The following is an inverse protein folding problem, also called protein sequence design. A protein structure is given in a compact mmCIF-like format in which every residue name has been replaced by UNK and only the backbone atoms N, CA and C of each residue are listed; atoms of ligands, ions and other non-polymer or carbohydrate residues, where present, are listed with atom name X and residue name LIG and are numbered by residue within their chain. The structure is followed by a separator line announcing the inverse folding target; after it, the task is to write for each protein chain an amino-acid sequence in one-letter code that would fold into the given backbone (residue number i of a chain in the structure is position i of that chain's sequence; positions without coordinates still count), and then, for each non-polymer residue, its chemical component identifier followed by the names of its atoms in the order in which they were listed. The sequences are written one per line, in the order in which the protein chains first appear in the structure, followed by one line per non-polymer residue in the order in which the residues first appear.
data_IF_392677310652
#
_entry.id   IF_392677310652
#
_cell.length_a   1.000
_cell.length_b   1.000
_cell.length_c   1.000
_cell.angle_alpha   90.00
_cell.angle_beta   90.00
_cell.angle_gamma   90.00
#
_symmetry.space_group_name_H-M   'P 1'
#
loop_
_entity.id
_entity.type
_entity.pdbx_description
1 polymer ?
#
# COMPACT_ATOMS: atom_id res chain seq x y z
N UNK A 1 -8.43 -2.68 17.59
CA UNK A 1 -6.70 -3.05 17.53
C UNK A 1 -6.81 -4.42 18.44
N UNK A 2 -5.62 -5.35 18.05
CA UNK A 2 -5.39 -5.74 19.27
C UNK A 2 -3.83 -6.00 18.82
N UNK A 3 -3.21 -6.50 20.26
CA UNK A 3 -1.21 -6.01 20.78
C UNK A 3 -1.04 -7.24 21.33
N UNK A 4 -0.44 -7.79 20.75
CA UNK A 4 0.33 -8.92 20.87
C UNK A 4 2.01 -8.83 21.09
N UNK A 5 2.30 -8.85 22.61
CA UNK A 5 3.99 -8.78 22.45
C UNK A 5 4.26 -9.12 23.96
N UNK A 6 5.84 -9.16 23.89
CA UNK A 6 6.52 -10.05 25.51
C UNK A 6 5.61 -9.69 27.07
N UNK A 7 6.00 -9.99 27.55
CA UNK A 7 5.18 -9.95 28.91
C UNK A 7 5.63 -8.31 29.20
N UNK A 8 7.16 -8.39 29.84
CA UNK A 8 7.36 -7.13 29.89
C UNK A 8 7.12 -5.94 29.35
N UNK A 9 7.06 -6.16 28.04
CA UNK A 9 6.71 -5.29 27.07
C UNK A 9 5.05 -4.75 26.98
N UNK A 10 4.57 -5.45 27.46
CA UNK A 10 2.95 -5.65 27.57
C UNK A 10 2.81 -4.63 28.99
N UNK A 11 3.49 -5.07 30.01
CA UNK A 11 3.30 -4.23 31.17
C UNK A 11 3.57 -2.81 30.93
N UNK A 12 4.62 -2.19 29.81
CA UNK A 12 5.14 -1.57 29.96
C UNK A 12 4.06 -0.48 28.82
N UNK A 13 3.07 -1.06 28.12
CA UNK A 13 2.54 -0.66 27.41
C UNK A 13 1.52 -0.46 28.14
N UNK A 14 1.08 -1.59 28.85
CA UNK A 14 -0.32 -1.49 29.77
C UNK A 14 -0.25 -0.16 30.62
N UNK A 15 0.79 0.32 31.42
CA UNK A 15 1.05 1.38 32.34
C UNK A 15 0.87 2.78 31.56
N UNK A 16 0.92 2.77 30.55
CA UNK A 16 1.02 3.93 29.35
C UNK A 16 -0.30 4.26 29.20
N UNK A 17 -0.93 2.94 28.58
CA UNK A 17 -2.43 3.18 28.06
C UNK A 17 -3.08 3.67 28.85
N UNK A 18 -3.22 3.39 30.53
CA UNK A 18 -3.98 3.45 31.52
C UNK A 18 -4.21 4.75 32.10
N UNK A 19 -3.02 5.78 31.74
CA UNK A 19 -3.16 7.14 31.86
C UNK A 19 -3.78 7.82 30.74
N UNK A 20 -3.72 7.69 29.29
CA UNK A 20 -3.99 7.75 28.36
C UNK A 20 -5.78 7.68 27.90
N UNK A 21 -6.17 6.37 28.49
CA UNK A 21 -7.41 6.13 28.14
C UNK A 21 -8.45 5.08 29.41
N UNK A 22 -9.15 6.12 29.78
CA UNK A 22 -9.55 5.32 31.08
C UNK A 22 -10.72 4.45 30.93
N UNK A 23 -11.38 3.84 29.58
CA UNK A 23 -11.98 2.66 29.19
C UNK A 23 -11.95 3.04 27.49
N UNK A 24 -12.36 1.74 26.83
CA UNK A 24 -11.88 1.05 25.50
C UNK A 24 -13.71 0.92 25.46
N UNK A 25 -13.63 1.65 23.98
CA UNK A 25 -15.49 1.32 22.85
C UNK A 25 -15.44 0.10 23.83
N UNK A 26 -16.06 -0.54 24.19
CA UNK A 26 -17.01 -1.67 24.82
C UNK A 26 -17.91 -2.04 23.77
N UNK A 27 -18.87 -0.99 23.74
CA UNK A 27 -20.14 -0.96 22.63
C UNK A 27 -19.71 -1.30 21.31
N UNK A 28 -18.57 -0.59 20.72
CA UNK A 28 -17.59 -1.12 19.34
C UNK A 28 -17.37 -2.58 19.54
N UNK A 29 -16.89 -2.81 20.73
CA UNK A 29 -16.31 -4.26 20.94
C UNK A 29 -17.54 -5.86 20.90
N UNK A 30 -18.54 -5.00 21.49
CA UNK A 30 -19.39 -6.21 21.83
C UNK A 30 -20.10 -6.40 20.26
N UNK A 31 -20.17 -5.20 19.50
CA UNK A 31 -21.13 -5.22 18.04
C UNK A 31 -20.03 -6.66 16.79
N UNK A 32 -18.49 -6.24 17.13
CA UNK A 32 -18.34 -6.77 16.56
C UNK A 32 -18.20 -8.37 16.97
N UNK A 33 -18.09 -9.00 18.02
CA UNK A 33 -18.46 -10.23 18.57
C UNK A 33 -19.91 -10.81 18.49
N UNK A 34 -20.98 -9.79 18.59
CA UNK A 34 -22.15 -10.46 17.87
C UNK A 34 -21.99 -10.52 15.89
N UNK A 35 -21.39 -9.47 15.39
CA UNK A 35 -21.91 -9.61 13.94
C UNK A 35 -20.05 -11.28 13.33
N UNK A 36 -19.20 -11.17 14.20
CA UNK A 36 -18.34 -12.45 14.18
C UNK A 36 -18.71 -13.39 14.27
N UNK A 37 -19.16 -13.41 15.51
CA UNK A 37 -19.41 -14.49 16.12
C UNK A 37 -18.17 -15.41 16.77
N UNK A 38 -17.92 -15.83 15.85
CA UNK A 38 -16.01 -16.76 15.74
C UNK A 38 -15.14 -16.90 14.62
N UNK A 39 -14.41 -17.62 14.46
CA UNK A 39 -13.75 -17.83 13.33
C UNK A 39 -14.23 -17.92 11.99
N UNK A 40 -15.06 -18.90 11.75
CA UNK A 40 -15.73 -19.48 11.06
C UNK A 40 -16.44 -17.83 10.26
N UNK A 41 -17.16 -17.19 11.33
CA UNK A 41 -17.83 -15.96 10.69
C UNK A 41 -16.38 -15.22 10.40
N UNK A 42 -15.62 -15.02 10.90
CA UNK A 42 -14.55 -13.66 10.57
C UNK A 42 -13.69 -14.28 9.09
N UNK A 43 -13.66 -15.51 9.48
CA UNK A 43 -12.74 -15.68 7.84
C UNK A 43 -14.49 -16.12 6.95
N UNK A 44 -15.35 -16.17 6.72
CA UNK A 44 -16.55 -15.87 6.08
C UNK A 44 -16.59 -14.68 5.44
N UNK A 45 -16.17 -13.21 6.77
CA UNK A 45 -16.39 -11.97 6.41
C UNK A 45 -15.30 -11.46 5.00
N UNK A 46 -13.75 -12.43 5.72
CA UNK A 46 -12.78 -11.80 5.05
C UNK A 46 -12.84 -12.39 3.41
N UNK A 47 -13.60 -13.84 3.64
CA UNK A 47 -13.93 -14.24 1.99
C UNK A 47 -14.60 -12.93 1.03
N UNK A 48 -15.82 -12.67 1.52
CA UNK A 48 -16.27 -11.26 0.99
C UNK A 48 -15.34 -10.05 0.54
N UNK A 49 -14.90 -9.41 1.54
CA UNK A 49 -13.80 -8.65 0.94
C UNK A 49 -12.36 -9.05 -0.13
N UNK A 50 -12.29 -10.33 0.16
CA UNK A 50 -11.64 -11.05 -0.84
C UNK A 50 -12.18 -10.75 -2.09
N UNK A 51 -12.94 -11.37 -2.49
CA UNK A 51 -13.64 -11.21 -3.93
C UNK A 51 -13.95 -9.76 -4.59
N UNK A 52 -14.11 -9.23 -3.73
CA UNK A 52 -13.74 -7.69 -4.17
C UNK A 52 -12.59 -6.79 -4.46
N UNK A 53 -11.74 -7.12 -3.76
CA UNK A 53 -10.11 -7.10 -3.31
C UNK A 53 -9.18 -7.17 -4.69
N UNK A 54 -9.51 -8.75 -4.43
CA UNK A 54 -8.89 -9.75 -5.27
C UNK A 54 -8.22 -9.45 -7.23
N UNK A 55 -9.94 -8.87 -7.98
CA UNK A 55 -10.06 -8.32 -8.80
C UNK A 55 -8.62 -6.95 -9.36
N UNK A 56 -9.06 -6.07 -8.40
CA UNK A 56 -8.11 -4.68 -8.39
C UNK A 56 -6.54 -5.20 -7.83
N UNK A 57 -6.18 -5.78 -7.21
CA UNK A 57 -4.81 -6.25 -6.89
C UNK A 57 -4.12 -7.22 -8.25
N UNK A 58 -5.14 -7.73 -8.89
CA UNK A 58 -4.33 -8.54 -10.22
C UNK A 58 -4.46 -7.50 -11.50
N UNK A 59 -5.27 -6.88 -11.44
CA UNK A 59 -4.97 -5.70 -12.77
C UNK A 59 -3.61 -4.65 -12.36
N UNK A 60 -3.71 -4.29 -11.37
CA UNK A 60 -2.40 -3.95 -11.18
C UNK A 60 -1.07 -4.85 -11.41
N UNK A 61 -0.95 -5.97 -10.66
CA UNK A 61 0.01 -6.56 -11.29
C UNK A 61 0.24 -6.88 -12.42
N UNK A 62 -0.94 -7.43 -13.34
CA UNK A 62 -0.99 -7.44 -14.41
C UNK A 62 -0.62 -5.78 -15.38
N UNK A 63 -0.66 -5.39 -15.40
CA UNK A 63 -0.03 -4.45 -15.89
C UNK A 63 1.55 -3.74 -15.27
N UNK A 64 1.98 -3.83 -14.22
CA UNK A 64 3.19 -4.30 -14.37
C UNK A 64 3.91 -4.95 -14.62
N UNK A 65 3.44 -6.63 -14.63
CA UNK A 65 4.09 -7.57 -15.16
C UNK A 65 4.10 -7.25 -17.05
N UNK A 66 3.24 -6.76 -17.68
CA UNK A 66 3.53 -6.47 -19.24
C UNK A 66 3.88 -5.31 -19.20
N UNK A 67 4.22 -4.15 -18.94
CA UNK A 67 4.51 -2.66 -18.88
C UNK A 67 6.06 -2.26 -18.39
N UNK A 68 5.91 -2.98 -17.21
CA UNK A 68 7.30 -2.65 -16.30
C UNK A 68 8.17 -4.02 -16.02
N UNK A 69 8.51 -4.97 -16.53
CA UNK A 69 9.06 -6.20 -16.53
C UNK A 69 9.64 -6.16 -17.93
N UNK A 70 9.06 -5.96 -19.54
CA UNK A 70 10.12 -5.56 -20.27
C UNK A 70 10.65 -4.48 -20.58
N UNK A 71 10.96 -3.85 -19.40
CA UNK A 71 11.96 -2.59 -19.01
C UNK A 71 13.02 -2.89 -18.32
N UNK A 72 13.36 -4.36 -18.14
CA UNK A 72 14.41 -4.38 -16.96
C UNK A 72 14.70 -3.92 -15.71
N UNK A 73 15.09 -3.67 -15.06
CA UNK A 73 15.42 -3.31 -13.43
C UNK A 73 15.09 -2.08 -13.13
N UNK A 74 14.05 -1.71 -14.00
CA UNK A 74 13.36 -0.10 -13.72
C UNK A 74 12.41 0.23 -12.29
N UNK A 75 12.08 -1.24 -11.92
CA UNK A 75 11.21 -1.36 -11.21
C UNK A 75 11.05 -2.77 -10.61
N UNK A 76 10.35 -2.88 -9.33
CA UNK A 76 9.54 -3.89 -8.88
C UNK A 76 8.72 -3.92 -7.75
N UNK A 77 7.98 -4.91 -7.47
CA UNK A 77 7.18 -4.86 -6.47
C UNK A 77 6.71 -6.22 -5.67
N UNK A 78 6.06 -6.20 -4.68
CA UNK A 78 5.72 -7.11 -3.85
C UNK A 78 4.57 -7.69 -4.26
N UNK A 79 3.88 -8.91 -4.08
CA UNK A 79 3.06 -10.02 -4.48
C UNK A 79 2.64 -10.24 -2.73
N UNK A 80 1.79 -9.30 -2.31
CA UNK A 80 1.21 -9.86 -1.49
C UNK A 80 -0.12 -10.80 -1.16
N UNK A 81 -0.08 -11.65 0.03
CA UNK A 81 -1.13 -12.27 0.13
C UNK A 81 -2.44 -11.75 0.62
N UNK A 82 -2.29 -10.42 1.27
CA UNK A 82 -3.04 -10.39 2.19
C UNK A 82 -3.02 -8.51 2.17
N UNK A 83 -3.35 -7.55 3.03
CA UNK A 83 -3.68 -6.86 3.06
C UNK A 83 -4.45 -4.94 2.36
N UNK A 84 -4.46 -4.58 1.92
CA UNK A 84 -4.46 -3.17 1.22
C UNK A 84 -3.40 -2.85 0.05
N UNK A 85 -2.03 -3.17 0.57
CA UNK A 85 -1.18 -2.21 -0.29
C UNK A 85 -0.23 -3.13 -1.26
N UNK A 86 0.34 -2.34 -2.46
CA UNK A 86 1.37 -3.14 -3.04
C UNK A 86 2.75 -2.59 -2.99
N UNK A 87 3.88 -2.62 -2.03
CA UNK A 87 5.04 -1.65 -2.21
C UNK A 87 5.69 -2.01 -3.81
N UNK A 88 5.51 -0.39 -4.45
CA UNK A 88 6.41 -0.21 -5.98
C UNK A 88 7.63 0.48 -5.13
N UNK A 89 8.68 -0.52 -6.22
CA UNK A 89 10.33 0.26 -5.99
C UNK A 89 10.47 0.65 -7.20
N UNK A 90 10.74 2.06 -7.52
CA UNK A 90 11.35 2.40 -8.90
C UNK A 90 13.26 2.35 -8.59
N UNK A 91 13.48 3.45 -9.76
CA UNK A 91 14.52 3.64 -9.67
C UNK A 91 15.34 4.52 -8.30
N UNK A 92 16.37 4.12 -7.83
CA UNK A 92 16.64 5.10 -6.72
C UNK A 92 16.69 7.02 -7.31
N UNK A 93 15.87 7.85 -6.27
CA UNK A 93 15.69 9.14 -6.80
C UNK A 93 14.62 9.51 -7.67
N UNK A 94 13.87 8.35 -8.57
CA UNK A 94 12.49 8.20 -9.28
C UNK A 94 11.34 8.49 -8.66
N UNK A 95 11.13 8.02 -7.05
CA UNK A 95 9.70 8.33 -6.30
C UNK A 95 9.13 9.33 -6.48
N UNK A 96 9.99 10.83 -6.40
CA UNK A 96 8.65 11.67 -5.80
C UNK A 96 8.62 11.94 -7.35
N UNK A 97 9.41 12.00 -8.73
CA UNK A 97 9.13 12.03 -10.02
C UNK A 97 8.52 11.70 -10.27
N UNK A 98 8.16 10.42 -9.85
CA UNK A 98 6.95 9.66 -10.54
C UNK A 98 5.61 9.94 -10.06
N UNK A 99 5.64 10.33 -8.65
CA UNK A 99 4.30 10.71 -8.01
C UNK A 99 4.12 12.20 -7.88
N UNK A 100 5.07 13.21 -9.06
CA UNK A 100 4.40 14.58 -9.57
C UNK A 100 3.91 14.15 -10.88
N UNK A 101 4.89 13.30 -11.92
CA UNK A 101 4.42 12.84 -12.91
C UNK A 101 2.71 12.49 -12.90
N UNK A 102 2.57 11.40 -12.50
CA UNK A 102 0.82 11.02 -11.46
C UNK A 102 0.42 11.95 -11.33
N UNK A 103 0.49 13.24 -10.98
CA UNK A 103 -0.09 14.19 -10.20
C UNK A 103 -0.83 14.81 -11.15
N UNK A 104 0.25 15.43 -12.14
CA UNK A 104 0.31 16.32 -13.59
C UNK A 104 -1.01 15.64 -14.52
N UNK A 105 -0.93 14.17 -14.58
CA UNK A 105 -1.91 13.35 -15.17
C UNK A 105 -3.62 13.26 -14.17
N UNK A 106 -3.03 14.07 -13.01
CA UNK A 106 -4.59 13.80 -12.17
C UNK A 106 -4.76 12.23 -11.43
N UNK A 107 -3.63 11.53 -11.45
CA UNK A 107 -3.61 10.62 -10.49
C UNK A 107 -3.05 11.03 -9.30
N UNK A 108 -3.61 10.58 -8.43
CA UNK A 108 -3.47 10.62 -6.91
C UNK A 108 -3.06 9.59 -6.25
N UNK A 109 -1.76 9.69 -6.08
CA UNK A 109 -1.21 8.33 -5.18
C UNK A 109 -0.54 8.59 -3.81
N UNK A 110 -0.69 8.04 -2.89
CA UNK A 110 -0.03 8.38 -1.59
C UNK A 110 1.77 8.79 -1.52
N UNK A 111 1.17 9.65 -1.19
CA UNK A 111 3.10 10.71 -1.29
C UNK A 111 3.96 9.62 -0.81
N UNK A 112 5.17 9.52 -1.69
CA UNK A 112 6.38 9.13 -1.97
C UNK A 112 7.46 9.44 -0.21
N UNK A 113 7.70 8.36 0.20
CA UNK A 113 7.96 8.29 1.53
C UNK A 113 7.49 8.16 2.35
N UNK A 114 6.24 8.00 2.36
CA UNK A 114 4.97 7.44 3.26
C UNK A 114 5.19 6.60 4.33
N UNK A 115 5.80 5.69 3.72
CA UNK A 115 6.10 3.92 4.67
C UNK A 115 7.43 4.65 5.20
N UNK A 116 7.98 5.81 5.29
CA UNK A 116 9.35 5.47 6.50
C UNK A 116 8.99 6.56 7.34
N UNK A 117 9.88 6.57 8.68
CA UNK A 117 9.83 7.80 10.03
C UNK A 117 9.84 9.03 8.83
N UNK A 118 9.22 10.14 9.36
CA UNK A 118 9.21 11.13 9.00
C UNK A 118 8.94 11.47 7.83
N UNK A 119 8.22 10.13 6.89
CA UNK A 119 8.25 11.02 5.32
C UNK A 119 9.38 10.72 4.52
N UNK A 120 10.77 10.69 4.86
CA UNK A 120 12.02 10.10 4.92
C UNK A 120 12.72 9.09 4.05
N UNK A 121 12.69 8.51 2.99
CA UNK A 121 12.67 7.57 2.23
C UNK A 121 14.24 7.45 1.41
N UNK A 122 15.21 7.22 1.84
CA UNK A 122 16.38 7.27 1.89
C UNK A 122 17.13 7.13 0.66
N UNK A 123 16.39 6.12 -0.86
CA UNK A 123 17.03 6.08 -1.89
C UNK A 123 15.89 6.71 -2.78
N UNK A 124 14.60 7.32 -1.98
CA UNK A 124 13.38 8.10 -2.92
C UNK A 124 12.99 7.07 -4.06
N UNK A 125 12.80 5.77 -3.70
CA UNK A 125 12.46 4.65 -4.39
C UNK A 125 11.44 4.01 -4.22
N UNK A 126 10.96 4.12 -2.78
CA UNK A 126 9.55 3.52 -2.86
C UNK A 126 8.26 4.39 -2.80
N UNK A 127 7.10 3.64 -3.50
CA UNK A 127 5.76 3.58 -3.67
C UNK A 127 4.70 3.01 -3.26
N UNK A 128 3.93 3.56 -2.53
CA UNK A 128 2.79 2.95 -1.94
C UNK A 128 1.78 2.69 -2.36
N UNK A 129 1.06 1.25 -3.41
CA UNK A 129 0.26 1.58 -4.61
C UNK A 129 -1.29 0.93 -3.52
N UNK A 130 -2.52 1.87 -3.27
CA UNK A 130 -3.62 1.42 -2.56
C UNK A 130 -4.91 0.71 -3.61
N UNK A 131 -4.66 0.10 -4.35
CA UNK A 131 -5.96 -0.47 -5.40
C UNK A 131 -7.04 -1.03 -4.98
N UNK A 132 -7.50 -0.38 -3.58
CA UNK A 132 -8.68 -1.31 -2.86
C UNK A 132 -9.97 0.22 -2.56
N UNK A 133 -9.88 1.42 -3.22
CA UNK A 133 -11.12 2.67 -2.72
C UNK A 133 -11.81 2.32 -4.24
N UNK A 134 -10.83 2.70 -5.33
CA UNK A 134 -11.83 2.80 -6.79
C UNK A 134 -12.32 1.59 -7.39
N UNK A 135 -13.00 1.78 -8.71
CA UNK A 135 -13.68 0.97 -9.28
C UNK A 135 -12.56 -0.17 -10.26
N UNK A 136 -13.13 -1.00 -10.58
CA UNK A 136 -11.91 -2.06 -11.11
C UNK A 136 -11.20 -1.37 -12.74
N UNK A 137 -12.04 -0.65 -13.18
CA UNK A 137 -11.61 0.47 -14.60
C UNK A 137 -11.14 1.40 -14.02
N UNK A 138 -11.19 2.11 -12.93
CA UNK A 138 -10.12 3.09 -12.31
C UNK A 138 -8.98 2.67 -12.11
N UNK A 139 -9.03 1.28 -11.23
CA UNK A 139 -7.61 0.95 -11.24
C UNK A 139 -6.85 0.58 -12.25
N UNK A 140 -7.10 -0.45 -13.37
CA UNK A 140 -7.08 -0.56 -15.26
C UNK A 140 -6.00 0.60 -15.29
N UNK A 141 -6.73 1.95 -15.89
CA UNK A 141 -6.57 3.05 -16.24
C UNK A 141 -5.49 3.48 -15.75
N UNK A 142 -5.93 3.69 -14.23
CA UNK A 142 -5.07 4.34 -13.29
C UNK A 142 -3.00 3.28 -13.25
N UNK A 143 -3.32 2.15 -12.96
CA UNK A 143 -2.46 1.25 -13.47
C UNK A 143 -1.04 1.14 -14.92
N UNK A 144 -2.02 1.45 -15.57
CA UNK A 144 -1.49 1.95 -16.76
C UNK A 144 -0.68 3.36 -17.39
N UNK A 145 -1.40 4.12 -16.86
CA UNK A 145 -1.03 5.42 -16.44
C UNK A 145 0.42 5.31 -15.53
N UNK A 146 0.36 4.93 -14.35
CA UNK A 146 1.11 5.05 -13.62
C UNK A 146 2.56 4.45 -14.02
N UNK A 147 2.30 3.06 -15.48
CA UNK A 147 3.48 2.51 -15.51
C UNK A 147 4.28 3.45 -16.47
N UNK A 148 3.35 4.12 -17.42
CA UNK A 148 3.99 5.01 -18.14
C UNK A 148 4.75 6.19 -17.42
N UNK A 149 4.26 6.60 -16.95
CA UNK A 149 4.76 7.61 -15.08
C UNK A 149 6.16 7.59 -14.69
N UNK A 150 6.56 5.75 -14.52
CA UNK A 150 7.30 5.00 -13.67
C UNK A 150 8.36 4.95 -15.19
N UNK A 151 8.49 4.67 -16.11
CA UNK A 151 8.72 4.50 -17.53
C UNK A 151 9.87 6.01 -18.00
N UNK A 152 8.53 6.96 -17.91
CA UNK A 152 9.34 7.92 -17.84
C UNK A 152 10.18 8.83 -17.15
N UNK A 153 10.02 8.80 -15.88
CA UNK A 153 10.96 8.93 -14.86
C UNK A 153 12.24 8.27 -14.41
N UNK A 154 12.04 6.44 -15.19
CA UNK A 154 14.05 6.15 -15.40
C UNK A 154 14.48 7.01 -16.92
N UNK A 155 13.65 6.70 -17.55
CA UNK A 155 14.01 7.66 -19.06
C UNK A 155 14.81 8.67 -18.42
N UNK A 156 14.54 9.63 -17.88
CA UNK A 156 14.73 10.99 -17.23
C UNK A 156 15.80 11.27 -16.94
N UNK A 157 15.65 9.74 -15.96
CA UNK A 157 17.03 9.41 -15.17
C UNK A 157 18.16 9.31 -15.61
N UNK A 158 17.78 7.85 -16.85
CA UNK A 158 18.89 7.63 -17.44
C UNK A 158 19.77 8.54 -18.95
N UNK A 159 19.11 9.40 -18.89
CA UNK A 159 19.67 10.52 -20.02
C UNK A 159 20.43 11.57 -18.90
N UNK A 160 20.10 11.64 -17.78
CA UNK A 160 20.76 12.75 -17.30
C UNK A 160 22.12 12.15 -16.68
N UNK A 161 21.86 10.83 -16.57
CA UNK A 161 23.41 9.82 -16.21
C UNK A 161 24.26 9.81 -17.08
N UNK A 162 24.01 9.90 -18.53
CA UNK A 162 24.64 10.27 -19.62
C UNK A 162 25.15 11.67 -20.20
N UNK A 163 24.79 12.54 -19.82
CA UNK A 163 24.77 13.68 -20.34
C UNK A 163 25.89 14.07 -19.40
#
# INVERSE_FOLDING_TARGET
SAIACSVDSMKYMCKRFSVMIISYDKMNQLRHVRFLKNKEGVLAHMAKHRRRLVPCFDAVKTAFNEELTPCGDIAHWTNPKGGYFISLYVMPGCAKRVAQLCKDCGLTLTGAGSAYPYHKDPDDAHLRIAPTYPSLDEVETASDLLCVCVRLAAVEKLLAEKA
#
